data_IF_970999283123
#
_entry.id   IF_970999283123
#
_cell.length_a   1.000
_cell.length_b   1.000
_cell.length_c   1.000
_cell.angle_alpha   90.00
_cell.angle_beta   90.00
_cell.angle_gamma   90.00
#
_symmetry.space_group_name_H-M   'P 1'
#
loop_
_entity.id
_entity.type
_entity.pdbx_description
1 polymer ?
#
# COMPACT_ATOMS: atom_id res chain seq x y z
N UNK A 1 -0.80 17.34 1.62
CA UNK A 1 0.15 16.92 0.87
C UNK A 1 0.00 15.34 0.32
N UNK A 2 -1.12 14.86 -0.32
CA UNK A 2 -1.27 13.31 -1.16
C UNK A 2 0.00 13.33 -2.26
N UNK A 3 1.17 12.53 -1.24
CA UNK A 3 2.14 11.78 -2.42
C UNK A 3 1.37 11.21 -3.16
N UNK A 4 1.10 11.69 -4.70
CA UNK A 4 1.05 11.03 -5.26
C UNK A 4 1.59 9.00 -5.23
N UNK A 5 1.09 8.15 -5.45
CA UNK A 5 2.05 6.98 -4.82
C UNK A 5 1.38 6.54 -6.53
N UNK A 6 2.65 6.34 -7.17
CA UNK A 6 2.39 5.76 -8.51
C UNK A 6 2.52 4.04 -8.09
N UNK A 7 1.41 3.16 -8.78
CA UNK A 7 1.42 1.88 -7.93
C UNK A 7 2.58 0.69 -8.94
N UNK A 8 3.34 2.06 -9.84
CA UNK A 8 3.99 0.52 -10.37
C UNK A 8 5.79 1.35 -9.87
N UNK A 9 6.02 1.14 -8.54
CA UNK A 9 6.75 1.57 -8.11
C UNK A 9 8.11 0.89 -8.21
N UNK A 10 7.67 -0.05 -6.56
CA UNK A 10 8.97 -0.62 -6.22
C UNK A 10 9.01 -2.14 -6.87
N UNK A 11 7.38 -2.75 -6.83
CA UNK A 11 7.68 -3.58 -7.40
C UNK A 11 8.12 -3.79 -9.12
N UNK A 12 8.65 -2.51 -9.84
CA UNK A 12 9.44 -2.55 -10.97
C UNK A 12 10.73 -2.80 -11.25
N UNK A 13 11.28 -2.62 -9.67
CA UNK A 13 12.91 -2.20 -9.45
C UNK A 13 13.56 -1.01 -9.86
N UNK A 14 12.78 0.03 -9.85
CA UNK A 14 12.99 1.41 -10.31
C UNK A 14 14.31 2.12 -8.84
N UNK A 15 15.08 2.21 -9.68
CA UNK A 15 16.36 2.31 -8.39
C UNK A 15 15.71 3.78 -7.71
N UNK A 16 15.50 4.77 -8.27
CA UNK A 16 14.88 5.92 -7.63
C UNK A 16 13.79 5.63 -6.57
N UNK A 17 13.02 4.92 -6.96
CA UNK A 17 11.71 4.49 -6.21
C UNK A 17 11.93 3.58 -5.06
N UNK A 18 13.38 2.76 -4.96
CA UNK A 18 13.74 1.49 -4.26
C UNK A 18 14.60 2.44 -3.17
N UNK A 19 15.20 3.51 -3.54
CA UNK A 19 15.95 4.23 -2.74
C UNK A 19 15.08 5.16 -1.57
N UNK A 20 14.14 5.62 -2.57
CA UNK A 20 12.96 6.67 -1.90
C UNK A 20 11.96 5.62 -1.12
N UNK A 21 11.91 5.04 -1.04
CA UNK A 21 11.26 3.72 -0.45
C UNK A 21 12.37 2.99 1.09
N UNK A 22 13.26 3.25 0.70
CA UNK A 22 14.60 2.53 1.81
C UNK A 22 14.70 3.93 3.02
N UNK A 23 14.33 5.18 2.42
CA UNK A 23 14.67 6.44 2.82
C UNK A 23 13.20 6.57 3.76
N UNK A 24 12.07 5.71 2.76
CA UNK A 24 10.88 6.45 4.03
C UNK A 24 10.55 5.95 5.20
N UNK A 25 10.35 6.99 6.27
CA UNK A 25 10.20 6.47 7.68
C UNK A 25 8.99 5.06 7.93
N UNK A 26 8.31 5.18 7.06
CA UNK A 26 6.90 4.32 7.02
C UNK A 26 6.95 3.50 5.74
N UNK A 27 6.68 2.19 5.84
CA UNK A 27 6.61 1.57 4.78
C UNK A 27 4.67 1.03 4.57
N UNK A 28 3.72 1.32 3.73
CA UNK A 28 2.65 0.52 4.08
C UNK A 28 1.85 -0.11 2.88
N UNK A 29 1.73 -1.53 2.67
CA UNK A 29 1.23 -2.12 1.85
C UNK A 29 0.10 -2.24 1.80
N UNK A 30 -0.52 -2.13 0.47
CA UNK A 30 -2.43 -2.22 0.11
C UNK A 30 -2.47 -2.86 -1.06
N UNK A 31 -3.41 -3.92 -0.26
CA UNK A 31 -3.25 -5.33 -1.29
C UNK A 31 -4.58 -5.04 -1.21
N UNK A 32 -4.74 -5.77 -3.04
CA UNK A 32 -6.26 -5.66 -3.22
C UNK A 32 -7.30 -7.47 -3.02
N UNK A 33 -6.31 -8.57 -2.41
CA UNK A 33 -6.15 -9.58 -2.72
C UNK A 33 -5.25 -10.36 -1.28
N UNK A 34 -5.56 -11.55 -0.88
CA UNK A 34 -5.26 -12.33 0.38
C UNK A 34 -4.06 -12.99 -0.61
N UNK A 35 -3.41 -12.95 -1.48
CA UNK A 35 -2.33 -12.97 -1.96
C UNK A 35 -1.25 -12.34 -1.32
N UNK A 36 -1.35 -10.99 -1.10
CA UNK A 36 -0.58 -10.32 -0.88
C UNK A 36 0.56 -9.68 -1.92
N UNK A 37 0.48 -9.71 -2.67
CA UNK A 37 1.39 -9.75 -4.02
C UNK A 37 2.31 -8.41 -3.82
N UNK A 38 1.91 -6.82 -3.44
CA UNK A 38 2.57 -5.72 -3.04
C UNK A 38 3.39 -6.16 -2.10
N UNK A 39 2.87 -6.63 -1.44
CA UNK A 39 3.71 -6.77 0.22
C UNK A 39 5.01 -8.21 0.01
N UNK A 40 4.45 -8.56 -1.08
CA UNK A 40 5.37 -10.06 -1.17
C UNK A 40 6.65 -9.10 -2.28
N UNK A 41 6.75 -8.53 -3.12
CA UNK A 41 7.25 -7.57 -3.93
C UNK A 41 8.39 -7.07 -2.93
N UNK A 42 8.19 -6.17 -1.80
CA UNK A 42 8.79 -5.78 -0.94
C UNK A 42 10.02 -6.55 -0.64
N UNK A 43 10.08 -7.13 -0.27
CA UNK A 43 11.27 -8.39 0.29
C UNK A 43 12.35 -8.14 -0.69
N UNK A 44 11.75 -8.75 -1.84
CA UNK A 44 12.76 -8.51 -3.33
C UNK A 44 13.24 -7.19 -3.57
N UNK A 45 13.10 -6.45 -2.82
CA UNK A 45 13.79 -4.93 -2.98
C UNK A 45 14.77 -4.57 -1.51
N UNK A 46 14.91 -5.83 -0.72
CA UNK A 46 15.20 -5.08 0.50
C UNK A 46 14.41 -4.19 1.41
N UNK A 47 13.21 -4.45 1.10
CA UNK A 47 12.10 -3.18 1.69
C UNK A 47 11.52 -4.54 2.65
N UNK A 48 10.95 -4.16 4.11
CA UNK A 48 10.13 -4.75 4.68
C UNK A 48 8.73 -3.14 5.44
N UNK A 49 7.73 -4.14 4.65
CA UNK A 49 6.28 -2.89 5.06
C UNK A 49 6.18 -2.99 6.45
N UNK A 50 6.19 -1.79 6.70
CA UNK A 50 5.60 -1.89 8.49
C UNK A 50 4.00 -2.19 8.22
N UNK A 51 3.17 -1.83 7.75
CA UNK A 51 1.72 -2.06 7.66
C UNK A 51 1.62 -2.75 6.20
N UNK A 52 0.92 -4.10 6.48
CA UNK A 52 0.27 -4.35 5.46
C UNK A 52 -1.40 -4.49 5.74
N UNK A 53 -1.78 -4.14 4.17
CA UNK A 53 -3.61 -3.63 4.51
C UNK A 53 -3.99 -4.75 3.11
N UNK A 54 -5.35 -5.22 3.34
CA UNK A 54 -5.84 -6.49 2.49
C UNK A 54 -6.87 -4.95 2.65
N UNK A 55 -7.57 -4.04 1.27
CA UNK A 55 -8.70 -3.71 1.44
C UNK A 55 -9.63 -4.35 0.57
N UNK A 56 -10.00 -5.50 0.93
CA UNK A 56 -10.68 -6.77 0.31
C UNK A 56 -11.66 -6.98 1.65
N UNK A 57 -10.26 -6.84 2.84
CA UNK A 57 -11.37 -7.33 4.42
C UNK A 57 -11.82 -6.25 5.01
N UNK A 58 -11.43 -5.05 4.72
CA UNK A 58 -12.40 -3.96 4.57
C UNK A 58 -13.94 -3.47 4.03
N UNK A 59 -13.97 -4.78 3.02
CA UNK A 59 -15.36 -4.65 2.34
C UNK A 59 -15.35 -3.67 1.34
N UNK A 60 -13.79 -3.41 0.36
CA UNK A 60 -13.64 -2.66 -0.63
C UNK A 60 -13.46 -3.61 -1.71
N UNK A 61 -14.47 -4.11 -2.77
CA UNK A 61 -14.04 -4.93 -3.83
C UNK A 61 -13.64 -4.73 -5.06
N UNK A 62 -13.27 -5.83 -5.51
CA UNK A 62 -12.51 -5.26 -6.67
C UNK A 62 -13.49 -5.58 -8.01
N UNK A 63 -12.89 -3.43 -8.30
CA UNK A 63 -13.81 -3.35 -9.44
C UNK A 63 -13.38 -2.75 -10.36
N UNK A 64 -13.60 -2.91 -11.69
CA UNK A 64 -12.81 -2.17 -12.85
C UNK A 64 -13.35 -0.81 -13.10
N UNK A 65 -14.29 -0.37 -12.29
CA UNK A 65 -14.31 1.35 -12.36
C UNK A 65 -13.26 1.92 -11.38
N UNK A 66 -12.75 2.60 -12.04
CA UNK A 66 -11.93 3.78 -10.97
C UNK A 66 -11.44 5.07 -10.12
N UNK A 67 -13.58 4.61 -10.01
CA UNK A 67 -13.77 5.24 -8.93
C UNK A 67 -14.23 5.05 -7.39
N UNK A 68 -13.04 5.00 -7.22
CA UNK A 68 -12.80 5.03 -5.34
C UNK A 68 -13.89 5.85 -4.82
N UNK A 69 -14.53 5.14 -3.82
CA UNK A 69 -15.63 6.18 -3.05
C UNK A 69 -14.44 6.65 -1.91
N UNK A 70 -15.42 8.20 -1.37
CA UNK A 70 -14.22 8.31 -0.68
C UNK A 70 -14.46 8.02 1.14
N UNK A 71 -15.74 7.26 1.02
CA UNK A 71 -15.72 6.37 2.71
C UNK A 71 -15.13 5.53 2.45
N UNK A 72 -14.83 4.87 1.29
CA UNK A 72 -13.40 3.56 1.11
C UNK A 72 -12.08 3.79 1.47
N UNK A 73 -11.85 5.04 0.90
CA UNK A 73 -10.25 5.67 1.04
C UNK A 73 -10.78 5.65 2.65
N UNK A 74 -11.63 6.63 3.23
CA UNK A 74 -11.41 7.32 4.77
C UNK A 74 -11.41 5.15 5.69
N UNK A 75 -11.91 4.28 5.16
CA UNK A 75 -11.74 3.27 5.95
C UNK A 75 -10.54 2.80 5.96
N UNK A 76 -9.56 2.75 4.91
CA UNK A 76 -8.81 2.60 4.81
C UNK A 76 -7.35 3.29 5.56
N UNK A 77 -7.76 4.48 5.38
CA UNK A 77 -6.70 5.71 6.18
C UNK A 77 -6.42 5.47 7.44
N UNK A 78 -8.38 5.33 7.99
CA UNK A 78 -8.34 5.12 9.56
C UNK A 78 -7.65 3.80 9.76
N UNK A 79 -8.00 2.50 9.15
CA UNK A 79 -6.81 1.16 9.60
C UNK A 79 -5.72 1.99 9.40
N UNK A 80 -5.04 2.28 8.63
CA UNK A 80 -3.70 2.92 8.65
C UNK A 80 -2.81 3.61 10.01
N UNK A 81 -4.16 4.38 10.50
CA UNK A 81 -3.52 4.92 11.49
C UNK A 81 -4.03 4.24 12.95
N UNK A 82 -4.79 3.33 12.82
CA UNK A 82 -5.22 2.44 13.89
C UNK A 82 -4.10 1.55 14.36
N UNK A 83 -3.18 0.62 12.73
CA UNK A 83 -2.35 0.02 12.73
C UNK A 83 -1.14 1.12 13.08
N UNK A 84 -0.80 2.20 13.03
CA UNK A 84 0.07 3.02 13.26
C UNK A 84 0.35 3.70 14.59
N UNK A 85 -0.84 3.07 15.10
CA UNK A 85 -0.45 3.86 16.92
C UNK A 85 -0.64 2.42 17.63
N UNK A 86 -0.85 1.47 17.55
CA UNK A 86 -0.90 0.34 17.61
C UNK A 86 0.53 -0.26 18.19
#
# INVERSE_FOLDING_TARGET
MCASLPAPGVGGHIPGMIKAAKEADLMVSIDGCPVQCAAKTLPHADIEPAIQIIVTELGIEKSNEISADEKACSRVIEKVKEELLA
#
